data_IF_510900766654
#
_entry.id   IF_510900766654
#
_cell.length_a   1.000
_cell.length_b   1.000
_cell.length_c   1.000
_cell.angle_alpha   90.00
_cell.angle_beta   90.00
_cell.angle_gamma   90.00
#
_symmetry.space_group_name_H-M   'P 1'
#
loop_
_entity.id
_entity.type
_entity.pdbx_description
1 polymer ?
#
# COMPACT_ATOMS: atom_id res chain seq x y z
N UNK A 1 47.80 3.58 -0.58
CA UNK A 1 47.52 1.87 -1.05
C UNK A 1 46.57 1.51 -0.66
N UNK A 2 45.15 1.27 -1.37
CA UNK A 2 44.20 0.53 -0.38
C UNK A 2 43.94 -0.61 -0.49
N UNK A 3 43.93 -1.19 0.33
CA UNK A 3 43.82 -2.86 0.53
C UNK A 3 43.04 -3.43 -0.13
N UNK A 4 43.18 -3.70 -1.45
CA UNK A 4 42.35 -5.06 -1.81
C UNK A 4 41.24 -4.80 -1.63
N UNK A 5 40.06 -3.80 -2.71
CA UNK A 5 38.75 -4.54 -3.01
C UNK A 5 38.74 -5.66 -3.45
N UNK A 6 38.58 -6.68 -2.52
CA UNK A 6 38.09 -8.35 -2.81
C UNK A 6 37.02 -8.53 -3.78
N UNK A 7 37.35 -9.09 -4.81
CA UNK A 7 36.26 -9.34 -6.01
C UNK A 7 34.61 -9.40 -5.61
N UNK A 8 33.94 -9.29 -6.09
CA UNK A 8 32.66 -9.34 -5.42
C UNK A 8 32.43 -11.31 -5.11
N UNK A 9 31.59 -11.83 -4.42
CA UNK A 9 31.23 -13.41 -4.28
C UNK A 9 30.89 -13.53 -5.47
N UNK A 10 31.53 -14.91 -6.29
CA UNK A 10 31.38 -15.37 -7.20
C UNK A 10 29.52 -15.28 -8.18
N UNK A 11 28.50 -15.30 -7.14
CA UNK A 11 27.04 -15.27 -6.73
C UNK A 11 26.55 -13.96 -7.12
N UNK A 12 27.34 -12.93 -6.94
CA UNK A 12 27.49 -11.21 -7.11
C UNK A 12 28.09 -10.96 -8.59
N UNK A 13 28.82 -12.01 -9.26
CA UNK A 13 29.20 -11.88 -10.58
C UNK A 13 28.44 -11.91 -11.74
N UNK A 14 28.33 -10.62 -13.01
CA UNK A 14 27.83 -11.00 -13.95
C UNK A 14 28.24 -12.32 -14.34
N UNK A 15 26.91 -13.08 -14.79
CA UNK A 15 27.51 -14.15 -15.64
C UNK A 15 28.18 -13.86 -16.96
N UNK A 16 28.97 -14.80 -17.63
CA UNK A 16 29.23 -14.87 -18.89
C UNK A 16 27.88 -14.63 -20.20
N UNK A 17 28.34 -13.95 -20.84
CA UNK A 17 27.30 -13.33 -22.30
C UNK A 17 26.03 -12.56 -21.69
N UNK A 18 26.05 -12.01 -20.84
CA UNK A 18 25.28 -10.90 -20.21
C UNK A 18 25.75 -9.71 -20.37
N UNK A 19 25.29 -8.72 -21.17
CA UNK A 19 25.86 -7.66 -21.63
C UNK A 19 25.24 -6.67 -20.05
N UNK A 20 25.94 -5.27 -20.40
CA UNK A 20 25.88 -4.24 -19.84
C UNK A 20 24.16 -3.53 -19.30
N UNK A 21 23.78 -3.28 -20.79
CA UNK A 21 22.48 -3.27 -21.14
C UNK A 21 21.17 -4.03 -20.41
N UNK A 22 21.91 -5.35 -20.73
CA UNK A 22 20.85 -6.66 -19.69
C UNK A 22 20.82 -5.94 -18.61
N UNK A 23 22.12 -6.36 -17.74
CA UNK A 23 22.04 -5.78 -16.41
C UNK A 23 21.32 -4.48 -15.81
N UNK A 24 21.71 -3.34 -16.56
CA UNK A 24 20.53 -2.21 -16.67
C UNK A 24 19.52 -2.90 -16.51
N UNK A 25 18.87 -3.18 -17.59
CA UNK A 25 17.51 -3.63 -17.72
C UNK A 25 16.68 -4.37 -16.41
N UNK A 26 17.20 -5.22 -16.35
CA UNK A 26 17.16 -6.37 -15.18
C UNK A 26 17.04 -5.40 -13.53
N UNK A 27 17.77 -4.07 -13.55
CA UNK A 27 18.26 -3.46 -12.54
C UNK A 27 17.04 -2.54 -12.35
N UNK A 28 16.57 -1.92 -13.41
CA UNK A 28 15.55 -0.84 -13.83
C UNK A 28 13.91 -2.01 -13.40
N UNK A 29 13.68 -3.36 -13.94
CA UNK A 29 12.52 -4.22 -13.67
C UNK A 29 12.62 -4.00 -12.32
N UNK A 30 13.82 -4.56 -11.47
CA UNK A 30 13.56 -4.64 -9.83
C UNK A 30 13.52 -3.79 -9.27
N UNK A 31 13.89 -1.91 -9.53
CA UNK A 31 13.20 -1.17 -9.15
C UNK A 31 11.88 -0.67 -9.22
N UNK A 32 11.06 -1.25 -10.45
CA UNK A 32 9.98 -0.91 -10.68
C UNK A 32 8.68 -1.96 -9.77
N UNK A 33 9.45 -2.82 -9.78
CA UNK A 33 8.95 -4.20 -8.54
C UNK A 33 8.90 -3.60 -7.33
N UNK A 34 9.96 -3.26 -6.84
CA UNK A 34 10.07 -2.69 -5.53
C UNK A 34 9.40 -1.35 -5.16
N UNK A 35 8.94 -0.77 -6.13
CA UNK A 35 8.24 0.31 -6.00
C UNK A 35 6.78 0.02 -5.86
N UNK A 36 6.52 -0.71 -7.26
CA UNK A 36 4.91 -1.22 -6.88
C UNK A 36 4.37 -1.80 -5.26
N UNK A 37 5.74 -2.53 -4.63
CA UNK A 37 5.71 -3.07 -3.37
C UNK A 37 4.98 -2.07 -2.35
N UNK A 38 5.81 -1.21 -2.58
CA UNK A 38 6.05 -0.11 -1.31
C UNK A 38 4.64 0.62 -2.15
N UNK A 39 4.21 1.09 -2.94
CA UNK A 39 2.82 1.60 -3.14
C UNK A 39 1.91 0.17 -2.72
N UNK A 40 1.77 -0.91 -2.69
CA UNK A 40 1.24 -1.94 -1.95
C UNK A 40 0.77 -1.68 -0.96
N UNK A 41 2.34 -1.44 0.36
CA UNK A 41 2.11 -1.08 0.92
C UNK A 41 1.49 0.41 1.61
N UNK A 42 1.58 1.14 1.18
CA UNK A 42 1.25 2.76 1.24
C UNK A 42 -0.43 2.35 1.26
N UNK A 43 -1.23 1.79 0.66
CA UNK A 43 -2.38 0.93 0.35
C UNK A 43 -2.39 0.12 1.79
N UNK A 44 -2.23 -0.64 2.37
CA UNK A 44 -2.35 -1.10 3.54
C UNK A 44 -2.60 0.30 4.89
N UNK A 45 -1.51 1.06 4.67
CA UNK A 45 -1.03 1.84 5.83
C UNK A 45 -2.67 3.17 5.70
N UNK A 46 -3.11 2.80 4.70
CA UNK A 46 -4.53 3.95 3.91
C UNK A 46 -5.51 2.98 4.86
N UNK A 47 -5.72 2.45 4.18
CA UNK A 47 -6.94 0.69 5.05
C UNK A 47 -6.99 0.93 6.54
N UNK A 48 -5.44 0.85 7.23
CA UNK A 48 -5.19 0.93 8.41
C UNK A 48 -5.51 2.18 9.36
N UNK A 49 -5.58 3.41 8.57
CA UNK A 49 -5.82 5.13 9.35
C UNK A 49 -7.15 5.19 8.82
N UNK A 50 -7.74 4.58 7.57
CA UNK A 50 -9.42 4.85 7.58
C UNK A 50 -10.12 3.92 8.60
N UNK A 51 -10.03 3.14 9.01
CA UNK A 51 -10.19 2.19 9.14
C UNK A 51 -10.51 2.64 10.86
N UNK A 52 -9.31 2.36 11.26
CA UNK A 52 -9.18 3.96 12.36
C UNK A 52 -9.90 4.94 12.61
N UNK A 53 -10.21 5.67 11.74
CA UNK A 53 -11.01 7.02 11.50
C UNK A 53 -12.45 6.42 11.51
N UNK A 54 -12.80 5.57 10.96
CA UNK A 54 -14.37 5.30 11.33
C UNK A 54 -14.78 4.51 12.49
N UNK A 55 -14.21 3.75 13.24
CA UNK A 55 -13.81 3.77 14.58
C UNK A 55 -14.13 4.86 15.36
N UNK A 56 -13.22 5.84 14.95
CA UNK A 56 -13.60 6.79 16.44
C UNK A 56 -14.47 7.75 15.37
N UNK A 57 -15.50 7.50 14.38
CA UNK A 57 -16.31 8.05 14.35
C UNK A 57 -17.80 7.17 14.88
N UNK A 58 -17.22 6.08 15.05
CA UNK A 58 -18.26 5.02 15.48
C UNK A 58 -18.60 5.94 17.11
N UNK A 59 -17.16 6.22 18.30
CA UNK A 59 -17.20 6.53 19.29
C UNK A 59 -17.92 8.25 19.41
N UNK A 60 -17.70 9.08 18.52
CA UNK A 60 -18.03 9.83 18.51
C UNK A 60 -19.37 10.07 18.40
N UNK A 61 -20.20 9.61 17.45
CA UNK A 61 -21.75 8.90 17.56
C UNK A 61 -22.54 8.63 18.60
N UNK A 62 -21.63 7.49 19.09
CA UNK A 62 -22.13 7.40 20.60
C UNK A 62 -21.90 8.51 21.38
N UNK A 63 -20.74 9.31 21.59
CA UNK A 63 -20.85 10.20 22.72
C UNK A 63 -21.90 11.55 22.39
N UNK A 64 -22.09 12.06 21.07
CA UNK A 64 -22.94 12.78 20.40
C UNK A 64 -24.20 12.22 21.26
N UNK A 65 -24.94 10.70 21.01
CA UNK A 65 -25.73 10.24 21.19
C UNK A 65 -26.01 10.58 22.99
N UNK A 66 -24.91 10.35 23.89
CA UNK A 66 -24.70 10.57 25.53
C UNK A 66 -24.76 11.64 25.66
N UNK A 67 -24.34 12.84 24.96
CA UNK A 67 -24.89 14.55 25.44
C UNK A 67 -25.27 14.84 25.11
N UNK A 68 -27.09 14.02 24.36
CA UNK A 68 -28.18 14.56 23.49
C UNK A 68 -28.85 15.60 22.53
N UNK A 69 -27.30 15.10 21.73
CA UNK A 69 -27.18 16.03 20.45
C UNK A 69 -27.52 15.00 19.64
N UNK A 70 -28.64 13.86 19.82
CA UNK A 70 -29.22 13.22 18.57
C UNK A 70 -29.21 13.55 17.20
N UNK A 71 -29.82 14.36 17.03
CA UNK A 71 -29.52 14.86 15.46
C UNK A 71 -28.51 15.11 14.74
N UNK A 72 -27.61 15.01 15.24
CA UNK A 72 -25.92 15.45 15.18
C UNK A 72 -25.31 14.05 14.77
N UNK A 73 -25.58 12.93 15.69
CA UNK A 73 -25.11 11.96 15.80
C UNK A 73 -25.90 11.05 14.43
N UNK A 74 -27.03 11.08 14.38
CA UNK A 74 -27.87 10.64 12.95
C UNK A 74 -27.29 11.12 12.28
N UNK A 75 -27.00 12.68 11.89
CA UNK A 75 -25.99 12.69 10.78
C UNK A 75 -24.94 12.36 10.35
N UNK A 76 -23.99 12.22 11.02
CA UNK A 76 -22.63 11.62 10.99
C UNK A 76 -23.20 10.20 10.60
N UNK A 77 -23.53 9.36 11.41
CA UNK A 77 -23.73 8.13 11.17
C UNK A 77 -24.65 7.71 9.52
N UNK A 78 -25.45 8.63 9.55
CA UNK A 78 -25.91 8.42 7.62
C UNK A 78 -25.05 8.74 6.71
N UNK A 79 -24.24 9.89 6.96
CA UNK A 79 -23.31 10.70 6.35
C UNK A 79 -22.20 10.25 5.96
N UNK A 80 -21.54 9.98 6.92
CA UNK A 80 -19.87 9.34 7.17
C UNK A 80 -19.89 8.25 7.25
N UNK A 81 -20.34 7.84 8.34
CA UNK A 81 -19.87 6.22 9.16
C UNK A 81 -20.21 5.17 7.85
N UNK A 82 -18.88 3.89 7.46
CA UNK A 82 -19.39 3.03 7.08
C UNK A 82 -19.42 3.64 4.91
N UNK A 83 -19.35 4.95 4.82
CA UNK A 83 -19.33 5.28 3.56
C UNK A 83 -18.04 4.45 2.67
N UNK A 84 -18.34 4.23 1.48
CA UNK A 84 -17.32 3.85 0.24
C UNK A 84 -16.67 4.93 0.48
N UNK A 85 -14.68 4.40 0.53
CA UNK A 85 -14.24 6.01 0.43
C UNK A 85 -13.72 6.47 -0.82
N UNK A 86 -14.02 5.69 -2.21
CA UNK A 86 -14.51 5.63 -3.89
C UNK A 86 -15.57 5.04 -4.05
N UNK A 87 -15.95 5.26 -5.39
CA UNK A 87 -17.25 4.47 -5.30
C UNK A 87 -16.85 3.12 -5.50
N UNK A 88 -18.65 2.53 -5.13
CA UNK A 88 -18.28 1.19 -4.80
C UNK A 88 -16.95 -0.13 -4.20
N UNK A 89 -16.21 1.08 -3.55
CA UNK A 89 -14.66 0.76 -2.80
C UNK A 89 -15.05 1.02 -1.35
N UNK A 90 -15.18 -0.02 -0.84
CA UNK A 90 -14.41 0.08 0.79
C UNK A 90 -12.60 0.21 0.80
N UNK A 91 -11.93 0.27 1.52
CA UNK A 91 -10.60 0.56 1.86
C UNK A 91 -9.87 -0.79 1.46
N UNK A 92 -10.41 -2.00 1.77
CA UNK A 92 -9.66 -3.02 1.53
C UNK A 92 -9.85 -3.48 -0.02
N UNK A 93 -11.10 -3.51 -0.47
CA UNK A 93 -10.62 -3.93 -2.16
C UNK A 93 -10.63 -2.93 -2.75
N UNK A 94 -9.81 -1.90 -2.59
CA UNK A 94 -8.53 -0.82 -2.99
C UNK A 94 -7.47 -1.83 -3.18
N UNK A 95 -7.09 -2.45 -2.05
CA UNK A 95 -5.84 -3.13 -1.41
C UNK A 95 -5.87 -4.48 -2.83
N UNK A 96 -7.16 -5.27 -2.84
CA UNK A 96 -7.93 -6.12 -3.46
C UNK A 96 -7.48 -6.26 -4.90
N UNK A 97 -8.47 -5.14 -5.26
CA UNK A 97 -8.11 -4.43 -7.08
C UNK A 97 -6.74 -4.09 -7.73
N UNK A 98 -6.02 -3.84 -6.49
CA UNK A 98 -4.89 -3.35 -6.62
C UNK A 98 -3.71 -4.59 -7.15
N UNK A 99 -3.77 -5.37 -6.07
CA UNK A 99 -3.33 -6.72 -6.53
C UNK A 99 -3.65 -7.48 -7.71
N UNK A 100 -4.70 -7.74 -7.62
CA UNK A 100 -5.75 -8.61 -8.93
C UNK A 100 -5.09 -8.00 -10.14
N UNK A 101 -5.01 -6.39 -10.51
CA UNK A 101 -5.59 -5.59 -11.89
C UNK A 101 -3.56 -5.52 -12.05
N UNK A 102 -2.53 -5.03 -10.66
CA UNK A 102 -1.48 -4.66 -11.19
C UNK A 102 -0.01 -5.44 -10.39
N UNK A 103 -0.58 -5.52 -9.30
CA UNK A 103 0.65 -6.19 -8.71
C UNK A 103 0.99 -7.46 -9.12
N UNK A 104 0.22 -8.46 -8.79
CA UNK A 104 0.51 -10.47 -8.74
C UNK A 104 0.79 -10.09 -10.55
N UNK A 105 0.39 -9.44 -11.52
CA UNK A 105 1.66 -9.19 -12.73
C UNK A 105 2.98 -9.19 -12.40
N UNK A 106 3.60 -8.61 -11.53
CA UNK A 106 4.85 -8.54 -10.99
C UNK A 106 5.15 -10.12 -10.82
N UNK A 107 4.79 -11.03 -9.84
CA UNK A 107 4.61 -12.16 -9.03
C UNK A 107 4.58 -13.55 -10.14
N UNK A 108 3.51 -13.29 -10.85
CA UNK A 108 3.62 -14.68 -12.30
C UNK A 108 4.72 -14.55 -13.24
#
# INVERSE_FOLDING_TARGET
>A
MNPESRPPDPRHQRPEGVTGTTVEALGALSKALETAERARGALYDFHQLTGGADLALDDAVRLLRAAGHGPHADLVEREILGRNVIPGHWTFQIVEEYNATYYDVFRA
#
